data_IF_180460685757
#
_entry.id   IF_180460685757
#
_cell.length_a   1.000
_cell.length_b   1.000
_cell.length_c   1.000
_cell.angle_alpha   90.00
_cell.angle_beta   90.00
_cell.angle_gamma   90.00
#
_symmetry.space_group_name_H-M   'P 1'
#
loop_
_entity.id
_entity.type
_entity.pdbx_description
1 polymer ?
#
# COMPACT_ATOMS: atom_id res chain seq x y z
N UNK A 1 -40.23 -26.60 -11.31
CA UNK A 1 -38.95 -27.18 -10.17
C UNK A 1 -37.56 -26.34 -10.72
N UNK A 2 -37.13 -25.21 -9.77
CA UNK A 2 -36.37 -24.50 -10.04
C UNK A 2 -34.91 -24.91 -9.69
N UNK A 3 -34.31 -24.32 -11.66
CA UNK A 3 -33.29 -24.51 -11.95
C UNK A 3 -32.30 -23.34 -11.05
N UNK A 4 -31.58 -23.86 -9.71
CA UNK A 4 -30.49 -22.70 -9.06
C UNK A 4 -29.47 -22.50 -10.22
N UNK A 5 -29.55 -21.10 -10.91
CA UNK A 5 -28.43 -20.40 -11.14
C UNK A 5 -27.51 -19.97 -10.36
N UNK A 6 -26.56 -21.45 -10.54
CA UNK A 6 -25.13 -20.58 -9.73
C UNK A 6 -24.51 -19.47 -10.81
N UNK A 7 -24.04 -18.47 -10.08
CA UNK A 7 -23.73 -17.64 -10.62
C UNK A 7 -22.10 -17.20 -10.60
N UNK A 8 -21.22 -17.53 -11.48
CA UNK A 8 -19.74 -17.72 -10.67
C UNK A 8 -19.14 -16.43 -11.22
N UNK A 9 -19.88 -15.63 -11.31
CA UNK A 9 -18.99 -14.04 -11.38
C UNK A 9 -18.86 -13.32 -10.41
N UNK A 10 -18.58 -13.81 -8.95
CA UNK A 10 -18.07 -13.37 -7.95
C UNK A 10 -16.67 -13.53 -7.25
N UNK A 11 -15.74 -13.50 -8.27
CA UNK A 11 -14.32 -13.96 -7.75
C UNK A 11 -13.90 -12.81 -6.59
N UNK A 12 -13.89 -13.12 -5.40
CA UNK A 12 -13.20 -11.69 -4.56
C UNK A 12 -12.13 -11.49 -4.50
N UNK A 13 -11.39 -10.75 -5.67
CA UNK A 13 -10.19 -10.23 -5.48
C UNK A 13 -9.58 -9.59 -4.40
N UNK A 14 -9.51 -10.57 -3.02
CA UNK A 14 -8.95 -9.82 -2.01
C UNK A 14 -6.97 -9.75 -2.10
N UNK A 15 -6.46 -8.33 -2.59
CA UNK A 15 -5.25 -8.07 -2.64
C UNK A 15 -4.92 -8.71 -1.04
N UNK A 16 -3.43 -9.14 -1.59
CA UNK A 16 -2.53 -8.95 0.01
C UNK A 16 -2.55 -8.59 0.65
N UNK A 17 -2.51 -7.80 2.32
CA UNK A 17 -1.96 -6.97 2.57
C UNK A 17 -0.43 -6.58 2.46
N UNK A 18 -0.40 -5.06 2.44
CA UNK A 18 0.52 -4.60 2.22
C UNK A 18 1.16 -4.45 4.01
N UNK A 19 2.94 -4.09 4.35
CA UNK A 19 2.67 -4.02 5.59
C UNK A 19 2.49 -2.60 6.17
N UNK A 20 2.33 -1.72 5.07
CA UNK A 20 1.60 -0.23 5.58
C UNK A 20 -0.10 -0.44 5.86
N UNK A 21 -0.43 -1.67 5.42
CA UNK A 21 -1.89 -1.54 5.72
C UNK A 21 -1.75 -2.17 7.18
N UNK A 22 -0.76 -3.02 7.82
CA UNK A 22 -1.15 -3.54 8.66
C UNK A 22 -0.61 -2.61 9.64
N UNK A 23 0.51 -1.67 10.14
CA UNK A 23 0.57 -0.42 10.24
C UNK A 23 -0.27 0.55 10.56
N UNK A 24 -1.17 0.84 9.36
CA UNK A 24 -2.17 1.53 9.55
C UNK A 24 -3.27 1.13 10.67
N UNK A 25 -3.60 0.00 10.60
CA UNK A 25 -4.23 -0.87 11.30
C UNK A 25 -4.62 -0.82 12.85
N UNK A 26 -2.70 -1.26 12.76
CA UNK A 26 -2.42 -1.60 14.21
C UNK A 26 -1.22 -1.31 15.16
N UNK A 27 -0.29 0.13 14.38
CA UNK A 27 0.36 0.46 14.89
C UNK A 27 0.32 1.29 16.00
N UNK A 28 -0.79 1.83 16.25
CA UNK A 28 -0.76 2.51 17.70
C UNK A 28 -1.20 1.95 18.73
N UNK A 29 -1.97 0.51 18.60
CA UNK A 29 -2.16 -0.33 19.73
C UNK A 29 -0.74 -0.84 20.31
N UNK A 30 0.06 -1.35 18.62
CA UNK A 30 1.39 -2.08 19.31
C UNK A 30 2.47 -0.88 19.71
N UNK A 31 2.07 0.16 19.47
CA UNK A 31 2.88 1.09 20.42
C UNK A 31 2.56 1.40 22.25
N UNK A 32 1.39 1.25 22.50
CA UNK A 32 0.53 1.43 23.78
C UNK A 32 1.21 0.33 24.92
N UNK A 33 1.74 -0.87 24.05
CA UNK A 33 1.94 -2.08 25.02
C UNK A 33 3.53 -2.29 24.46
N UNK A 34 4.18 -2.08 23.61
CA UNK A 34 5.59 -2.04 23.32
C UNK A 34 6.48 -0.87 23.35
N UNK A 35 7.84 -0.57 23.63
CA UNK A 35 8.47 0.19 23.47
C UNK A 35 8.94 0.11 22.27
N UNK A 36 9.11 1.61 21.19
CA UNK A 36 9.40 1.31 20.16
C UNK A 36 10.28 2.41 19.97
N UNK A 37 11.93 2.14 19.61
CA UNK A 37 12.95 3.70 19.42
C UNK A 37 12.35 4.57 18.59
N UNK A 38 12.69 5.36 18.18
CA UNK A 38 12.56 6.74 17.47
C UNK A 38 12.80 6.47 16.14
N UNK A 39 13.85 5.39 15.66
CA UNK A 39 14.42 4.58 14.39
C UNK A 39 13.24 4.16 13.84
N UNK A 40 12.66 3.27 14.64
CA UNK A 40 11.60 2.25 14.49
C UNK A 40 10.25 3.06 14.01
N UNK A 41 10.07 4.02 14.68
CA UNK A 41 8.45 5.49 14.65
C UNK A 41 9.52 5.98 12.99
N UNK A 42 10.48 6.16 12.99
CA UNK A 42 10.39 6.66 11.74
C UNK A 42 10.34 5.91 10.28
N UNK A 43 10.60 4.44 10.42
CA UNK A 43 10.61 3.79 9.90
C UNK A 43 8.71 3.69 8.88
N UNK A 44 8.50 2.95 10.39
CA UNK A 44 6.87 2.49 10.23
C UNK A 44 6.26 4.57 9.60
N UNK A 45 6.25 5.18 9.84
CA UNK A 45 5.66 5.86 9.30
C UNK A 45 6.50 6.18 8.00
N UNK A 46 7.35 6.27 7.52
CA UNK A 46 7.76 5.99 5.96
C UNK A 46 6.91 4.59 5.36
N UNK A 47 7.20 4.10 5.87
CA UNK A 47 6.18 2.95 5.31
C UNK A 47 4.84 3.06 5.12
N UNK A 48 4.04 3.77 6.25
CA UNK A 48 2.48 3.92 5.79
C UNK A 48 2.65 5.27 4.67
N UNK A 49 3.06 6.08 4.80
CA UNK A 49 3.22 6.88 3.70
C UNK A 49 3.90 6.80 2.21
N UNK A 50 4.47 5.61 2.07
CA UNK A 50 4.68 5.28 0.92
C UNK A 50 4.03 5.27 -0.19
N UNK A 51 3.97 5.84 -1.24
CA UNK A 51 3.64 5.53 -2.91
C UNK A 51 2.29 6.01 -2.69
N UNK A 52 2.09 7.02 -1.48
CA UNK A 52 0.57 8.20 -0.91
C UNK A 52 0.70 9.03 -1.70
N UNK A 53 -0.57 10.15 -1.57
CA UNK A 53 -0.65 11.42 -2.06
C UNK A 53 0.10 12.41 -1.20
N UNK A 54 0.47 11.57 -0.43
CA UNK A 54 1.20 12.55 1.28
C UNK A 54 2.51 12.82 0.82
N UNK A 55 3.26 12.36 -0.04
CA UNK A 55 4.51 11.97 -0.41
C UNK A 55 4.54 12.97 -1.96
N UNK A 56 3.27 13.78 -2.34
CA UNK A 56 3.28 13.72 -3.88
C UNK A 56 3.33 13.25 -4.72
N UNK A 57 3.47 13.18 -6.19
CA UNK A 57 3.28 12.94 -6.85
C UNK A 57 3.30 13.13 -8.52
N UNK A 58 3.42 12.74 -9.90
CA UNK A 58 3.23 12.89 -10.94
C UNK A 58 2.29 12.52 -11.58
N UNK A 59 1.52 13.13 -13.20
CA UNK A 59 1.28 11.94 -13.57
C UNK A 59 2.15 11.74 -15.13
N UNK A 60 1.77 10.20 -14.83
CA UNK A 60 2.58 9.32 -16.08
C UNK A 60 1.35 9.11 -17.21
N UNK A 61 1.80 9.87 -18.38
CA UNK A 61 1.15 9.74 -19.83
C UNK A 61 1.72 8.52 -20.30
N UNK A 62 0.98 7.71 -21.08
CA UNK A 62 1.81 6.73 -22.57
C UNK A 62 1.91 7.30 -23.34
N UNK A 63 2.91 7.70 -23.90
CA UNK A 63 3.01 7.92 -25.31
C UNK A 63 2.59 8.18 -26.33
N UNK A 64 1.93 6.64 -26.58
CA UNK A 64 1.14 5.61 -27.82
C UNK A 64 -0.29 5.92 -27.59
N UNK A 65 -0.59 5.91 -26.20
CA UNK A 65 -2.07 6.07 -25.92
C UNK A 65 -2.92 6.53 -25.40
N UNK A 66 -2.43 7.61 -24.89
CA UNK A 66 -2.61 8.84 -24.65
C UNK A 66 -3.22 8.66 -22.37
N UNK A 67 -3.30 7.59 -22.49
CA UNK A 67 -3.62 7.10 -21.18
C UNK A 67 -2.72 7.37 -20.08
N UNK A 68 -3.06 8.05 -18.84
CA UNK A 68 -2.52 8.89 -17.77
C UNK A 68 -2.78 8.05 -16.59
N UNK A 69 -1.75 8.17 -16.05
CA UNK A 69 -1.83 7.23 -14.21
C UNK A 69 -1.14 8.31 -13.38
N UNK A 70 -1.44 8.21 -12.23
CA UNK A 70 -1.13 9.35 -10.89
C UNK A 70 -0.04 8.41 -10.30
N UNK A 71 1.50 8.60 -10.41
CA UNK A 71 2.33 7.89 -9.87
C UNK A 71 2.61 8.93 -8.54
N UNK A 72 2.75 7.71 -7.72
CA UNK A 72 2.87 8.64 -6.32
C UNK A 72 4.41 8.18 -5.75
N UNK A 73 5.18 9.76 -5.03
CA UNK A 73 6.46 9.23 -4.77
C UNK A 73 6.76 8.37 -3.63
N UNK A 74 7.86 7.41 -3.74
CA UNK A 74 8.23 6.68 -3.18
C UNK A 74 9.09 7.53 -1.55
N UNK A 75 8.68 6.66 -0.70
CA UNK A 75 9.35 6.95 0.74
C UNK A 75 10.47 7.24 0.90
N UNK A 76 11.38 6.18 0.12
CA UNK A 76 12.81 6.10 -0.35
C UNK A 76 14.10 5.77 1.19
N UNK A 77 12.99 5.11 2.17
CA UNK A 77 13.53 4.29 3.47
C UNK A 77 13.64 3.06 2.25
N UNK A 78 15.48 2.53 2.76
CA UNK A 78 15.83 1.05 2.52
C UNK A 78 15.47 0.03 3.36
N UNK A 79 14.40 0.37 4.26
CA UNK A 79 13.23 -0.70 5.39
C UNK A 79 12.40 -0.87 4.59
N UNK A 80 11.78 -0.05 3.60
CA UNK A 80 10.58 -0.15 3.06
C UNK A 80 10.52 -1.30 2.25
N UNK A 81 9.73 -2.35 2.22
CA UNK A 81 9.76 -3.90 1.44
C UNK A 81 9.19 -2.81 0.04
N UNK A 82 8.39 -2.09 0.38
CA UNK A 82 7.52 -1.63 -1.24
C UNK A 82 8.89 -0.96 -1.85
N UNK A 83 9.50 -0.25 -1.36
CA UNK A 83 10.74 0.35 -2.03
C UNK A 83 12.30 -0.25 -2.28
N UNK A 84 12.20 -1.91 -1.98
CA UNK A 84 12.98 -2.86 -2.36
C UNK A 84 12.46 -3.83 -3.05
N UNK A 85 11.19 -3.78 -3.36
CA UNK A 85 11.03 -4.94 -4.35
C UNK A 85 10.48 -3.98 -6.25
N UNK A 86 10.57 -2.82 -6.28
CA UNK A 86 10.38 -2.00 -7.31
C UNK A 86 11.74 -2.24 -8.12
N UNK A 87 12.01 -3.60 -8.83
CA UNK A 87 13.15 -3.46 -9.82
C UNK A 87 12.19 -4.01 -10.77
#
# INVERSE_FOLDING_TARGET
MTTTHHDPTAAKNQKQPELADIFRLYADDYRRSHPVSYEQLKVMHHIQICRTAALGGHVEQCDQCAFEQIAYNSCRDRHCPKCQTLT
#
